data_IF_647082546859
#
_entry.id   IF_647082546859
#
_cell.length_a   1.000
_cell.length_b   1.000
_cell.length_c   1.000
_cell.angle_alpha   90.00
_cell.angle_beta   90.00
_cell.angle_gamma   90.00
#
_symmetry.space_group_name_H-M   'P 1'
#
loop_
_entity.id
_entity.type
_entity.pdbx_description
1 polymer ?
#
# COMPACT_ATOMS: atom_id res chain seq x y z
N UNK A 1 -19.05 15.76 48.07
CA UNK A 1 -19.23 14.36 48.16
C UNK A 1 -19.31 14.13 46.54
N UNK A 2 -19.39 15.30 45.05
CA UNK A 2 -18.98 15.62 44.08
C UNK A 2 -17.54 15.27 43.88
N UNK A 3 -16.63 15.67 44.77
CA UNK A 3 -14.96 15.76 44.70
C UNK A 3 -14.71 14.17 45.13
N UNK A 4 -15.59 13.12 45.92
CA UNK A 4 -15.34 11.85 45.52
C UNK A 4 -15.05 11.25 44.82
N UNK A 5 -16.16 11.45 43.93
CA UNK A 5 -16.96 10.71 42.27
C UNK A 5 -15.65 11.05 41.69
N UNK A 6 -15.43 12.36 41.62
CA UNK A 6 -14.18 12.46 41.17
C UNK A 6 -12.75 12.03 41.16
N UNK A 7 -12.37 11.87 42.08
CA UNK A 7 -11.35 10.91 42.52
C UNK A 7 -11.35 9.77 42.29
N UNK A 8 -12.44 8.56 42.76
CA UNK A 8 -12.85 7.85 42.08
C UNK A 8 -12.50 7.42 40.54
N UNK A 9 -13.43 8.08 39.82
CA UNK A 9 -13.11 8.48 38.74
C UNK A 9 -11.64 8.44 37.60
N UNK A 10 -11.17 8.99 37.79
CA UNK A 10 -9.45 9.40 37.94
C UNK A 10 -8.91 8.31 38.67
N UNK A 11 -8.98 7.19 39.50
CA UNK A 11 -8.59 6.27 39.89
C UNK A 11 -8.41 4.92 39.23
N UNK A 12 -10.01 5.00 38.31
CA UNK A 12 -10.37 3.75 37.55
C UNK A 12 -9.64 4.24 36.50
N UNK A 13 -9.47 5.37 35.59
CA UNK A 13 -9.31 5.83 34.05
C UNK A 13 -7.11 5.63 34.54
N UNK A 14 -7.20 5.96 35.04
CA UNK A 14 -5.69 5.79 35.89
C UNK A 14 -4.83 4.89 35.58
N UNK A 15 -5.44 3.33 35.52
CA UNK A 15 -5.17 2.10 34.88
C UNK A 15 -5.25 2.00 33.62
N UNK A 16 -4.03 2.75 32.96
CA UNK A 16 -3.52 2.22 31.81
C UNK A 16 -3.04 1.09 32.54
N UNK A 17 -3.65 0.07 31.67
CA UNK A 17 -2.95 -1.65 31.68
C UNK A 17 -1.79 -1.25 31.40
N UNK A 18 -0.60 -0.99 31.42
CA UNK A 18 0.75 -1.08 30.92
C UNK A 18 0.68 -2.63 30.89
N UNK A 19 -0.04 -3.27 29.65
CA UNK A 19 0.86 -4.34 28.89
C UNK A 19 1.79 -4.36 28.14
N UNK A 20 2.85 -5.00 28.88
CA UNK A 20 3.95 -4.80 28.91
C UNK A 20 4.48 -4.99 26.89
N UNK A 21 5.10 -3.53 26.93
CA UNK A 21 5.76 -3.04 25.47
C UNK A 21 6.64 -4.41 24.85
N UNK A 22 5.21 -5.56 24.06
CA UNK A 22 6.66 -5.87 23.26
C UNK A 22 6.49 -5.49 22.53
N UNK A 23 7.38 -4.57 21.81
CA UNK A 23 7.71 -4.47 20.46
C UNK A 23 7.78 -6.06 19.73
N UNK A 24 7.63 -5.56 18.46
CA UNK A 24 7.57 -6.95 17.34
C UNK A 24 9.10 -7.23 17.25
N UNK A 25 9.37 -8.16 18.19
CA UNK A 25 11.13 -8.80 18.26
C UNK A 25 10.85 -9.40 17.07
N UNK A 26 11.13 -9.50 15.61
CA UNK A 26 10.76 -10.51 14.72
C UNK A 26 12.75 -10.52 15.07
N UNK A 27 12.98 -11.39 15.18
CA UNK A 27 14.23 -12.08 14.63
C UNK A 27 14.57 -12.39 13.35
N UNK A 28 15.14 -12.63 12.81
CA UNK A 28 16.15 -12.60 11.29
C UNK A 28 15.60 -13.89 10.96
N UNK A 29 14.24 -14.24 11.33
CA UNK A 29 13.65 -15.22 10.53
C UNK A 29 12.96 -15.38 9.34
N UNK A 30 13.58 -16.29 8.39
CA UNK A 30 13.13 -16.13 7.15
C UNK A 30 12.15 -15.85 6.67
N UNK A 31 10.81 -16.27 7.90
CA UNK A 31 9.29 -15.98 6.90
C UNK A 31 8.69 -16.09 8.33
N UNK A 32 7.77 -14.37 7.92
CA UNK A 32 6.57 -14.33 8.74
C UNK A 32 5.34 -15.17 8.32
N UNK A 33 5.35 -15.81 9.49
CA UNK A 33 3.60 -16.56 9.37
C UNK A 33 2.62 -15.48 9.29
N UNK A 34 1.30 -16.20 9.18
CA UNK A 34 0.30 -15.51 9.28
C UNK A 34 -0.31 -14.14 10.46
N UNK A 35 0.29 -14.96 11.60
CA UNK A 35 0.12 -14.41 12.84
C UNK A 35 0.95 -13.53 12.95
N UNK A 36 2.34 -13.08 12.97
CA UNK A 36 3.22 -12.43 12.63
C UNK A 36 2.83 -11.58 11.82
N UNK A 37 2.30 -11.46 10.92
CA UNK A 37 1.98 -10.50 9.61
C UNK A 37 0.81 -9.91 10.04
N UNK A 38 -0.52 -10.12 11.47
CA UNK A 38 -1.50 -9.81 11.92
C UNK A 38 -1.18 -8.66 12.80
N UNK A 39 0.36 -9.07 14.02
CA UNK A 39 0.79 -8.32 14.92
C UNK A 39 1.42 -6.78 14.19
N UNK A 40 1.73 -7.57 13.18
CA UNK A 40 2.48 -6.30 11.67
C UNK A 40 1.32 -5.21 11.52
N UNK A 41 0.20 -5.75 11.29
CA UNK A 41 -0.85 -5.11 10.62
C UNK A 41 -1.63 -4.26 11.82
N UNK A 42 -1.89 -4.79 13.36
CA UNK A 42 -2.33 -3.98 14.35
C UNK A 42 -1.12 -2.95 14.95
N UNK A 43 0.06 -3.49 14.30
CA UNK A 43 0.94 -1.64 15.00
C UNK A 43 1.20 -0.97 13.80
N UNK A 44 0.53 -1.24 12.80
CA UNK A 44 0.24 0.04 12.50
C UNK A 44 -0.66 1.08 12.61
N UNK A 45 -1.73 0.45 13.22
CA UNK A 45 -2.70 1.10 14.23
C UNK A 45 -2.08 1.77 15.47
N UNK A 46 -1.19 1.51 15.94
CA UNK A 46 -0.28 1.41 17.06
C UNK A 46 0.47 2.95 16.52
N UNK A 47 1.00 3.75 15.47
CA UNK A 47 1.34 4.25 14.87
C UNK A 47 3.17 4.30 14.59
N UNK A 48 4.23 4.80 14.05
CA UNK A 48 5.68 4.70 13.34
C UNK A 48 5.69 3.94 14.09
N UNK A 49 6.14 4.13 15.23
CA UNK A 49 6.92 3.67 16.21
C UNK A 49 6.65 2.21 16.96
N UNK A 50 5.85 1.53 16.29
CA UNK A 50 5.22 -0.01 16.80
C UNK A 50 5.96 -0.45 15.61
N UNK A 51 6.22 0.34 14.84
CA UNK A 51 6.71 -0.82 13.43
C UNK A 51 7.84 -1.19 13.71
N UNK A 52 7.93 -2.34 12.90
CA UNK A 52 9.28 -2.68 13.20
C UNK A 52 10.22 -1.57 12.28
N UNK A 53 11.55 -2.61 12.62
CA UNK A 53 12.76 -1.52 11.92
C UNK A 53 12.96 -2.23 10.47
N UNK A 54 13.53 -1.53 9.33
CA UNK A 54 13.91 -2.54 7.36
C UNK A 54 14.77 -3.58 7.77
N UNK A 55 15.38 -3.83 9.16
CA UNK A 55 16.20 -4.99 8.97
C UNK A 55 15.34 -5.89 9.51
N UNK A 56 14.32 -6.34 9.98
CA UNK A 56 13.62 -7.16 10.77
C UNK A 56 12.31 -7.66 9.89
N UNK A 57 12.33 -7.15 8.96
CA UNK A 57 11.20 -7.85 7.31
C UNK A 57 11.88 -8.68 7.00
N UNK A 58 10.74 -9.73 7.12
CA UNK A 58 11.09 -11.00 6.73
C UNK A 58 11.78 -11.13 5.01
N UNK A 59 12.48 -12.66 4.43
CA UNK A 59 12.55 -12.81 3.08
C UNK A 59 10.63 -13.49 2.63
N UNK A 60 10.30 -13.27 3.61
CA UNK A 60 8.98 -14.24 3.26
C UNK A 60 8.03 -13.87 3.97
N UNK A 61 6.32 -13.18 3.34
CA UNK A 61 5.38 -13.06 4.23
C UNK A 61 4.28 -14.27 4.21
N UNK A 62 3.87 -15.56 5.07
CA UNK A 62 2.44 -16.31 4.50
C UNK A 62 1.29 -15.65 5.14
N UNK A 63 0.28 -15.37 3.34
CA UNK A 63 -0.46 -14.90 3.43
C UNK A 63 -1.64 -16.49 4.11
N UNK A 64 -2.70 -15.35 4.60
CA UNK A 64 -3.96 -16.56 4.86
C UNK A 64 -4.77 -16.62 3.97
N UNK A 65 -5.55 -18.02 3.73
CA UNK A 65 -6.17 -18.57 3.11
C UNK A 65 -7.54 -17.05 2.01
N UNK A 66 -8.21 -16.23 3.22
CA UNK A 66 -8.69 -14.88 3.21
C UNK A 66 -8.06 -14.18 1.92
N UNK A 67 -6.73 -13.90 2.62
CA UNK A 67 -5.69 -12.86 1.90
C UNK A 67 -5.79 -13.13 0.33
N UNK A 68 -5.61 -14.60 0.07
CA UNK A 68 -5.23 -15.21 -1.27
C UNK A 68 -6.68 -14.99 -2.03
N UNK A 69 -7.77 -15.14 -1.27
CA UNK A 69 -9.27 -15.23 -2.17
C UNK A 69 -9.78 -13.82 -2.08
N UNK A 70 -8.80 -12.61 -1.73
CA UNK A 70 -9.24 -11.31 -1.71
C UNK A 70 -8.94 -10.69 -2.94
N UNK A 71 -7.52 -11.04 -2.81
CA UNK A 71 -6.66 -11.05 -4.35
C UNK A 71 -7.20 -11.53 -5.45
N UNK A 72 -7.24 -12.92 -5.62
CA UNK A 72 -8.01 -13.30 -6.80
C UNK A 72 -9.68 -12.84 -7.10
N UNK A 73 -10.13 -12.47 -6.06
CA UNK A 73 -11.72 -11.96 -6.52
C UNK A 73 -11.12 -10.43 -6.70
N UNK A 74 -10.07 -9.83 -6.31
CA UNK A 74 -10.02 -8.42 -7.10
C UNK A 74 -9.20 -8.07 -8.61
N UNK A 75 -8.91 -9.73 -8.96
CA UNK A 75 -7.74 -9.99 -9.69
C UNK A 75 -8.97 -10.22 -10.98
N UNK A 76 -9.89 -11.02 -10.48
CA UNK A 76 -11.31 -11.36 -11.41
C UNK A 76 -12.57 -10.33 -11.79
N UNK A 77 -12.01 -9.07 -10.58
CA UNK A 77 -13.00 -8.20 -10.96
C UNK A 77 -12.57 -7.04 -11.88
N UNK A 78 -11.59 -7.15 -11.80
CA UNK A 78 -10.94 -6.33 -12.59
C UNK A 78 -10.29 -6.62 -14.07
N UNK A 79 -11.24 -8.10 -14.85
CA UNK A 79 -10.93 -8.43 -15.58
C UNK A 79 -12.02 -6.93 -17.01
N UNK A 80 -12.85 -6.66 -16.32
CA UNK A 80 -13.17 -5.51 -16.90
C UNK A 80 -12.80 -4.54 -18.04
N UNK A 81 -11.53 -4.18 -17.03
CA UNK A 81 -10.33 -3.38 -17.33
C UNK A 81 -11.18 -2.05 -16.48
N UNK A 82 -11.60 -1.89 -15.73
CA UNK A 82 -11.46 -0.99 -14.73
C UNK A 82 -10.93 -1.66 -13.18
N UNK A 83 -10.07 -0.50 -12.41
CA UNK A 83 -9.31 -0.49 -11.34
C UNK A 83 -10.27 -0.98 -10.09
N UNK A 84 -9.93 -1.67 -9.25
CA UNK A 84 -10.60 -2.30 -8.38
C UNK A 84 -9.80 -1.52 -6.65
N UNK A 85 -10.44 -1.29 -6.29
CA UNK A 85 -10.35 -0.91 -4.68
C UNK A 85 -10.59 -1.11 -3.48
N UNK A 86 -10.01 -1.55 -2.18
CA UNK A 86 -10.14 -2.11 -1.14
C UNK A 86 -9.51 -1.83 0.03
N UNK A 87 -9.99 -1.45 1.06
CA UNK A 87 -9.35 -0.95 2.56
C UNK A 87 -8.74 -2.47 3.30
N UNK A 88 -7.55 -1.92 3.15
CA UNK A 88 -6.90 -2.73 4.30
C UNK A 88 -7.53 -2.48 6.20
N UNK A 89 -7.90 -3.07 7.06
CA UNK A 89 -8.37 -2.04 8.19
C UNK A 89 -8.53 -3.39 9.09
N UNK A 90 -8.61 -2.90 10.71
CA UNK A 90 -9.17 -3.27 11.88
C UNK A 90 -9.89 -2.68 12.43
N UNK A 91 -11.13 -3.61 13.29
CA UNK A 91 -11.96 -3.52 14.29
C UNK A 91 -11.42 -2.53 14.86
N UNK A 92 -12.43 -1.71 16.17
CA UNK A 92 -11.56 -0.62 17.18
C UNK A 92 -10.42 -1.35 18.02
N UNK A 93 -10.90 -2.67 18.39
CA UNK A 93 -9.93 -3.43 19.43
C UNK A 93 -8.06 -3.80 18.60
N UNK A 94 -8.48 -3.44 16.98
CA UNK A 94 -7.15 -3.53 16.59
C UNK A 94 -6.47 -5.50 16.46
N UNK A 95 -7.57 -6.06 16.57
CA UNK A 95 -7.28 -7.40 16.74
C UNK A 95 -8.10 -8.20 15.83
N UNK A 96 -9.35 -8.12 15.15
CA UNK A 96 -9.85 -8.42 14.36
C UNK A 96 -9.88 -7.25 13.04
N UNK A 97 -8.96 -8.02 11.64
CA UNK A 97 -8.43 -7.92 10.50
C UNK A 97 -9.68 -7.69 9.68
N UNK A 98 -9.88 -6.72 8.91
CA UNK A 98 -10.96 -6.66 8.39
C UNK A 98 -10.34 -6.24 6.25
N UNK A 99 -10.61 -7.15 6.01
CA UNK A 99 -10.75 -6.65 4.43
C UNK A 99 -11.78 -6.57 3.48
N UNK A 100 -12.63 -5.44 3.22
CA UNK A 100 -13.71 -5.13 2.53
C UNK A 100 -14.37 -6.07 1.93
N UNK A 101 -15.64 -6.95 2.18
CA UNK A 101 -15.89 -8.00 1.18
C UNK A 101 -16.24 -7.79 -0.70
N UNK A 102 -16.63 -6.37 -0.77
CA UNK A 102 -17.10 -5.18 -1.78
C UNK A 102 -15.67 -4.42 -2.06
N UNK A 103 -15.29 -4.34 -3.32
CA UNK A 103 -14.21 -3.82 -3.61
C UNK A 103 -15.16 -2.19 -4.69
N UNK A 104 -14.47 -0.99 -4.52
CA UNK A 104 -14.77 -0.22 -4.53
C UNK A 104 -14.67 0.14 -6.26
N UNK A 105 -15.31 0.64 -7.00
CA UNK A 105 -14.66 0.66 -8.66
C UNK A 105 -14.23 1.51 -8.94
N UNK A 106 -13.14 1.89 -9.42
CA UNK A 106 -12.57 2.84 -10.48
C UNK A 106 -12.88 3.56 -11.71
N UNK A 107 -12.06 3.71 -12.66
CA UNK A 107 -11.98 4.11 -13.78
C UNK A 107 -11.05 2.88 -14.72
N UNK A 108 -10.95 3.18 -15.65
CA UNK A 108 -10.10 2.66 -16.64
C UNK A 108 -9.01 2.97 -16.65
N UNK A 109 -7.88 2.38 -16.14
CA UNK A 109 -6.54 2.53 -15.92
C UNK A 109 -6.05 3.34 -14.45
N UNK A 110 -6.75 3.54 -13.43
CA UNK A 110 -6.94 4.32 -12.33
C UNK A 110 -7.93 4.49 -10.86
N UNK A 111 -7.68 4.48 -9.65
CA UNK A 111 -8.48 4.74 -9.18
C UNK A 111 -8.64 6.37 -8.67
N UNK A 112 -9.87 6.79 -8.78
CA UNK A 112 -10.08 8.51 -8.59
C UNK A 112 -9.90 8.48 -7.15
N UNK A 113 -9.35 9.85 -6.27
CA UNK A 113 -9.07 10.29 -4.86
C UNK A 113 -10.40 10.05 -4.15
N UNK A 114 -11.66 10.57 -5.06
CA UNK A 114 -12.80 10.46 -4.74
C UNK A 114 -13.31 9.26 -4.16
N UNK A 115 -13.01 8.15 -5.13
CA UNK A 115 -13.28 6.64 -4.76
C UNK A 115 -12.67 6.41 -3.70
N UNK A 116 -11.32 6.87 -3.49
CA UNK A 116 -10.55 6.31 -2.04
C UNK A 116 -11.31 7.14 -0.91
N UNK A 117 -11.32 8.21 -0.91
CA UNK A 117 -12.09 8.95 0.28
C UNK A 117 -13.63 8.22 0.90
N UNK A 118 -14.08 8.11 -0.41
CA UNK A 118 -15.60 7.52 0.07
C UNK A 118 -15.23 6.49 0.75
N UNK A 119 -14.53 5.62 0.03
CA UNK A 119 -14.01 3.96 0.65
C UNK A 119 -13.53 4.07 2.16
N UNK A 120 -12.74 5.08 2.57
CA UNK A 120 -12.14 5.16 4.21
C UNK A 120 -13.26 5.83 4.92
N UNK A 121 -14.06 6.52 4.32
CA UNK A 121 -15.15 7.13 5.08
C UNK A 121 -16.31 6.00 5.37
N UNK A 122 -16.50 4.82 4.65
CA UNK A 122 -17.79 3.87 4.20
C UNK A 122 -17.20 2.91 5.48
N UNK A 123 -15.91 2.53 5.62
CA UNK A 123 -14.94 1.90 6.64
C UNK A 123 -14.94 2.68 8.12
N UNK A 124 -14.74 3.42 8.37
CA UNK A 124 -14.38 4.47 9.50
C UNK A 124 -16.34 4.43 10.25
N UNK A 125 -17.53 4.45 9.14
CA UNK A 125 -18.86 4.42 9.98
C UNK A 125 -19.05 3.08 10.13
N UNK A 126 -18.24 2.15 9.70
CA UNK A 126 -18.13 0.57 9.78
C UNK A 126 -17.42 0.22 11.03
N UNK A 127 -16.71 1.12 11.97
CA UNK A 127 -16.14 1.11 12.73
C UNK A 127 -14.86 0.49 12.70
N UNK A 128 -14.51 0.60 11.10
CA UNK A 128 -12.79 -0.16 11.01
C UNK A 128 -12.10 1.28 10.50
N UNK A 129 -10.81 0.84 11.37
CA UNK A 129 -9.87 1.59 11.21
C UNK A 129 -8.55 1.39 9.74
N UNK A 130 -8.77 2.20 8.72
CA UNK A 130 -7.83 1.91 7.96
C UNK A 130 -6.59 2.08 8.28
N UNK A 131 -5.87 0.78 7.78
CA UNK A 131 -4.63 0.06 8.08
C UNK A 131 -3.69 0.39 6.81
N UNK A 132 -4.22 0.17 5.82
CA UNK A 132 -3.72 0.16 4.29
C UNK A 132 -4.57 0.37 3.24
N UNK A 133 -4.39 -0.11 1.85
CA UNK A 133 -4.83 -0.53 0.90
C UNK A 133 -4.87 -1.15 0.09
N UNK A 134 -5.96 -1.87 -0.58
CA UNK A 134 -5.17 -2.94 -2.23
C UNK A 134 -6.07 -1.71 -3.11
N UNK A 135 -5.26 -1.77 -4.49
CA UNK A 135 -5.76 -2.09 -5.36
C UNK A 135 -5.59 -3.15 -6.69
N UNK A 136 -5.68 -2.68 -7.47
CA UNK A 136 -5.57 -3.63 -9.26
C UNK A 136 -5.25 -3.08 -10.11
N UNK A 137 -4.33 -3.24 -11.59
CA UNK A 137 -4.45 -2.60 -12.42
C UNK A 137 -5.16 -3.80 -13.35
N UNK A 138 -5.76 -3.21 -14.36
CA UNK A 138 -6.28 -4.29 -15.58
C UNK A 138 -5.12 -4.13 -16.33
N UNK A 139 -4.70 -5.76 -16.41
CA UNK A 139 -3.78 -6.42 -17.21
C UNK A 139 -4.12 -6.45 -18.69
N UNK A 140 -5.35 -6.12 -19.03
CA UNK A 140 -5.82 -5.48 -20.50
C UNK A 140 -6.53 -4.20 -20.77
N UNK A 141 -5.05 -3.60 -21.08
CA UNK A 141 -4.82 -2.29 -21.62
C UNK A 141 -5.47 -2.57 -23.03
N UNK A 142 -6.68 -2.15 -23.36
CA UNK A 142 -7.06 -2.55 -24.57
C UNK A 142 -6.55 -2.03 -25.44
N UNK A 143 -6.13 -3.40 -25.88
CA UNK A 143 -5.37 -2.95 -27.60
C UNK A 143 -5.81 -1.89 -28.43
N UNK A 144 -7.90 -1.88 -28.54
CA UNK A 144 -8.18 -1.26 -29.53
C UNK A 144 -8.17 0.56 -28.92
N UNK A 145 -7.43 0.69 -27.67
CA UNK A 145 -7.85 1.80 -26.91
C UNK A 145 -6.01 2.71 -27.52
N UNK A 146 -5.63 1.61 -27.00
CA UNK A 146 -3.47 1.84 -27.33
C UNK A 146 -3.05 1.81 -28.32
N UNK A 147 -3.70 0.71 -29.58
CA UNK A 147 -2.95 0.84 -30.34
C UNK A 147 -1.48 0.22 -30.08
N UNK A 148 -0.21 0.63 -30.70
CA UNK A 148 0.95 0.58 -30.79
C UNK A 148 1.51 0.94 -29.39
N UNK A 149 0.92 1.54 -28.58
CA UNK A 149 1.20 2.06 -27.14
C UNK A 149 1.39 0.96 -26.24
N UNK A 150 0.27 0.22 -26.56
CA UNK A 150 -0.21 -1.24 -26.11
C UNK A 150 1.39 -2.15 -25.98
N UNK A 151 1.81 -1.98 -26.93
CA UNK A 151 3.61 -3.03 -26.76
C UNK A 151 4.53 -1.98 -25.98
N UNK A 152 4.81 -1.08 -25.85
CA UNK A 152 5.38 -0.17 -25.08
C UNK A 152 5.29 0.10 -23.44
N UNK A 153 3.74 -0.08 -23.04
CA UNK A 153 3.25 -0.23 -21.71
C UNK A 153 3.65 -1.98 -21.44
N UNK A 154 3.72 -2.68 -22.39
CA UNK A 154 3.87 -4.39 -21.84
C UNK A 154 5.55 -4.04 -21.17
N UNK A 155 6.20 -3.16 -21.29
CA UNK A 155 7.60 -2.51 -20.81
C UNK A 155 7.37 -2.25 -18.97
N UNK A 156 6.23 -1.80 -18.62
CA UNK A 156 5.76 -1.61 -17.13
C UNK A 156 5.38 -3.35 -16.89
N UNK A 157 6.30 -3.88 -15.97
CA UNK A 157 5.67 -4.99 -14.82
C UNK A 157 5.08 -4.73 -13.72
N UNK A 158 4.07 -5.26 -13.82
CA UNK A 158 3.05 -5.45 -12.08
C UNK A 158 3.74 -4.88 -11.72
N UNK A 159 3.51 -3.80 -10.59
CA UNK A 159 4.40 -2.91 -9.82
C UNK A 159 3.30 -1.40 -9.14
N UNK A 160 3.73 -1.09 -8.14
CA UNK A 160 3.64 -0.17 -7.81
C UNK A 160 3.46 1.52 -8.55
N UNK A 161 3.37 2.08 -8.84
CA UNK A 161 3.46 3.02 -9.81
C UNK A 161 4.12 4.22 -8.65
N UNK A 162 4.55 4.86 -9.33
CA UNK A 162 5.62 6.35 -8.45
C UNK A 162 4.59 6.92 -8.02
N UNK A 163 3.46 6.98 -8.18
CA UNK A 163 2.49 8.32 -7.48
C UNK A 163 1.60 7.31 -6.21
N UNK A 164 1.56 5.86 -6.35
CA UNK A 164 1.27 5.24 -5.39
C UNK A 164 2.22 5.24 -4.37
N UNK A 165 3.22 5.34 -4.72
CA UNK A 165 4.64 5.22 -3.67
C UNK A 165 4.47 6.65 -3.17
N UNK A 166 3.68 7.61 -3.60
CA UNK A 166 4.04 9.03 -3.58
C UNK A 166 2.73 9.18 -2.40
N UNK A 167 1.96 8.84 -2.42
CA UNK A 167 0.62 8.36 -1.62
C UNK A 167 0.97 8.07 -0.21
N UNK A 168 1.86 6.62 -0.13
CA UNK A 168 2.25 5.81 1.12
C UNK A 168 3.61 6.96 1.56
N UNK A 169 4.33 7.93 1.09
CA UNK A 169 4.89 9.19 1.85
C UNK A 169 4.55 9.91 2.55
N UNK A 170 3.51 10.69 1.57
CA UNK A 170 2.85 11.68 2.22
C UNK A 170 2.31 11.51 3.65
N UNK A 171 2.93 12.87 4.47
CA UNK A 171 2.79 12.78 6.03
C UNK A 171 1.36 12.87 6.68
N UNK A 172 0.53 13.26 5.42
CA UNK A 172 -1.14 13.33 5.56
C UNK A 172 -1.71 12.30 5.73
N UNK A 173 -0.72 10.68 4.60
CA UNK A 173 -1.28 9.65 4.57
C UNK A 173 -1.42 8.60 5.74
N UNK A 174 -2.25 8.22 5.90
CA UNK A 174 -2.38 6.83 6.92
C UNK A 174 -2.62 5.63 6.04
N UNK A 175 -1.63 5.18 4.86
CA UNK A 175 -1.65 4.12 4.27
C UNK A 175 -0.48 3.26 4.34
N UNK A 176 0.09 2.72 5.94
CA UNK A 176 1.15 2.30 5.79
C UNK A 176 1.05 0.85 5.17
N UNK A 177 0.72 0.33 4.39
CA UNK A 177 0.53 -0.88 3.81
C UNK A 177 -0.23 -0.59 2.31
N UNK A 178 0.31 -0.95 1.52
CA UNK A 178 -0.90 -0.55 -0.30
C UNK A 178 -0.02 -1.75 -0.86
N UNK A 179 -1.26 -2.74 -1.49
CA UNK A 179 -1.03 -3.85 -2.40
C UNK A 179 -1.52 -3.50 -3.79
N UNK A 180 -0.89 -3.98 -4.74
CA UNK A 180 -1.72 -3.85 -6.31
C UNK A 180 -1.20 -5.29 -6.69
N UNK A 181 -2.26 -5.53 -7.40
CA UNK A 181 -2.81 -6.75 -8.24
C UNK A 181 -3.17 -6.39 -9.46
N UNK A 182 -2.27 -6.97 -10.22
CA UNK A 182 -1.85 -7.25 -11.54
C UNK A 182 -1.50 -8.52 -12.36
N UNK A 183 -2.53 -8.32 -12.85
CA UNK A 183 -2.64 -9.99 -13.72
C UNK A 183 -2.64 -10.95 -12.65
N UNK A 184 -1.23 -11.97 -12.34
CA UNK A 184 -0.93 -13.20 -11.43
C UNK A 184 -0.31 -12.59 -10.67
N UNK A 185 0.12 -11.67 -10.37
CA UNK A 185 1.43 -10.74 -9.12
C UNK A 185 0.44 -9.52 -8.69
N UNK A 186 1.28 -9.96 -7.12
CA UNK A 186 0.47 -9.23 -6.49
C UNK A 186 1.87 -8.31 -6.21
N UNK A 187 2.26 -7.18 -5.88
CA UNK A 187 3.54 -6.23 -5.35
C UNK A 187 2.77 -5.53 -4.19
N UNK A 188 3.60 -5.52 -3.47
CA UNK A 188 2.84 -5.09 -1.87
C UNK A 188 4.53 -3.92 -1.36
N UNK A 189 4.14 -3.09 -0.94
CA UNK A 189 4.97 -1.84 -0.10
C UNK A 189 4.29 -2.01 1.28
N UNK A 190 5.19 -1.83 1.81
CA UNK A 190 4.99 -1.54 3.80
C UNK A 190 5.87 -0.27 4.33
N UNK A 191 5.47 0.32 5.09
CA UNK A 191 6.48 1.54 5.68
C UNK A 191 7.16 0.66 7.14
N UNK A 192 8.69 1.14 7.00
CA UNK A 192 9.17 0.82 8.52
C UNK A 192 9.35 2.23 9.05
N UNK A 193 9.62 1.25 10.48
CA UNK A 193 10.26 2.50 11.62
C UNK A 193 11.03 3.42 10.98
N UNK A 194 11.93 3.49 10.12
CA UNK A 194 12.49 4.11 9.26
C UNK A 194 11.80 5.10 8.08
N UNK A 195 10.59 4.83 7.88
CA UNK A 195 10.40 5.37 6.57
C UNK A 195 10.11 6.65 6.64
N UNK A 196 10.85 7.71 6.05
CA UNK A 196 10.98 9.11 6.25
C UNK A 196 9.57 9.39 4.77
N UNK A 197 8.87 10.19 5.45
CA UNK A 197 7.56 10.57 4.93
C UNK A 197 8.23 12.28 4.58
N UNK A 198 7.30 12.66 3.62
CA UNK A 198 8.03 13.77 2.93
C UNK A 198 7.38 15.20 3.59
N UNK A 199 7.97 15.70 4.19
CA UNK A 199 7.70 16.88 4.83
C UNK A 199 8.77 18.26 4.29
N UNK A 200 8.05 19.19 5.10
CA UNK A 200 8.54 20.67 4.29
C UNK A 200 8.70 21.19 3.39
N UNK A 201 10.23 21.28 2.84
CA UNK A 201 10.70 22.19 1.31
C UNK A 201 10.09 20.90 0.26
N UNK A 202 10.25 19.40 0.82
CA UNK A 202 9.66 17.95 0.03
C UNK A 202 8.53 17.93 -0.28
N UNK A 203 7.54 18.46 0.69
CA UNK A 203 6.30 18.61 0.09
C UNK A 203 5.48 19.28 -0.97
N UNK A 204 6.24 20.47 -1.11
CA UNK A 204 6.43 21.30 -2.62
C UNK A 204 7.01 20.22 -4.15
N UNK A 205 7.23 18.64 -3.95
CA UNK A 205 7.21 18.12 -4.91
C UNK A 205 5.21 17.62 -4.69
N UNK A 206 4.64 18.22 -5.81
CA UNK A 206 3.54 17.92 -6.14
C UNK A 206 3.32 16.34 -6.34
N UNK A 207 2.84 15.26 -6.05
CA UNK A 207 2.49 14.09 -6.82
C UNK A 207 3.28 14.25 -8.24
N UNK A 208 2.84 15.36 -9.00
CA UNK A 208 3.39 15.52 -10.71
C UNK A 208 4.95 15.80 -10.68
N UNK A 209 5.43 16.29 -9.65
CA UNK A 209 6.89 16.72 -9.33
C UNK A 209 7.44 15.36 -9.14
N UNK A 210 6.88 14.59 -7.95
CA UNK A 210 7.63 13.51 -7.36
C UNK A 210 7.96 11.97 -8.68
N UNK A 211 6.74 12.49 -9.45
CA UNK A 211 6.57 11.11 -10.42
C UNK A 211 7.48 11.32 -11.67
N UNK A 212 7.42 12.90 -11.90
CA UNK A 212 8.46 13.33 -13.23
C UNK A 212 9.64 12.56 -12.63
N UNK A 213 10.37 13.43 -11.54
CA UNK A 213 12.13 13.01 -10.96
C UNK A 213 11.88 11.20 -11.04
N UNK A 214 11.17 10.70 -10.47
CA UNK A 214 11.92 9.20 -10.59
C UNK A 214 11.49 8.56 -12.16
N UNK A 215 10.73 8.84 -12.86
CA UNK A 215 10.61 8.58 -13.73
C UNK A 215 11.39 8.78 -14.57
N UNK A 216 12.16 10.33 -14.81
CA UNK A 216 13.19 10.67 -16.18
C UNK A 216 14.63 10.14 -15.29
N UNK A 217 14.62 10.07 -13.75
CA UNK A 217 16.03 9.70 -13.89
C UNK A 217 15.98 8.03 -14.25
N UNK A 218 14.61 7.25 -14.53
CA UNK A 218 15.09 6.00 -15.10
C UNK A 218 14.86 5.68 -16.35
N UNK A 219 14.85 6.76 -17.04
CA UNK A 219 14.71 6.65 -18.45
C UNK A 219 13.83 6.24 -19.15
N UNK A 220 12.72 7.15 -18.66
CA UNK A 220 10.72 6.79 -18.93
C UNK A 220 10.98 8.80 -19.68
N UNK A 221 10.29 9.28 -20.49
CA UNK A 221 9.78 10.60 -20.75
C UNK A 221 8.35 10.64 -19.21
N UNK A 222 7.92 11.53 -18.99
CA UNK A 222 7.09 11.74 -18.16
C UNK A 222 6.28 12.44 -18.96
N UNK A 223 4.48 12.17 -19.20
CA UNK A 223 3.76 12.85 -19.47
C UNK A 223 2.91 13.32 -19.03
N UNK A 224 2.77 13.74 -17.39
CA UNK A 224 1.83 14.31 -16.72
C UNK A 224 0.43 13.53 -16.74
N UNK A 225 -0.80 14.66 -15.96
CA UNK A 225 -1.53 14.07 -16.21
C UNK A 225 -2.61 14.11 -18.14
N UNK A 226 -2.28 13.00 -18.69
CA UNK A 226 -3.01 12.98 -19.60
C UNK A 226 -4.41 11.85 -19.35
N UNK A 227 -5.46 12.41 -19.39
CA UNK A 227 -7.09 11.85 -18.97
C UNK A 227 -7.16 10.83 -20.30
N UNK A 228 -6.29 11.27 -21.50
CA UNK A 228 -6.60 9.80 -22.72
C UNK A 228 -5.61 8.95 -22.44
N UNK A 229 -4.90 8.98 -21.24
CA UNK A 229 -4.00 7.98 -21.37
C UNK A 229 -4.38 7.32 -19.65
N UNK A 230 -5.21 7.72 -19.18
CA UNK A 230 -5.49 7.10 -17.56
C UNK A 230 -4.59 7.46 -16.62
N UNK A 231 -3.90 6.15 -16.14
CA UNK A 231 -3.08 6.31 -15.28
C UNK A 231 -1.81 6.03 -15.65
N UNK A 232 -1.68 5.99 -17.20
CA UNK A 232 -0.19 5.87 -17.48
C UNK A 232 0.36 7.34 -17.81
N UNK A 233 1.21 7.35 -16.76
CA UNK A 233 2.15 9.13 -16.88
C UNK A 233 3.34 8.98 -17.39
N UNK A 234 3.50 8.35 -17.94
CA UNK A 234 5.04 7.63 -18.88
C UNK A 234 4.99 7.01 -19.66
N UNK A 235 5.87 7.11 -20.78
CA UNK A 235 6.56 6.18 -21.53
C UNK A 235 7.81 5.92 -21.27
N UNK A 236 8.20 4.53 -22.20
CA UNK A 236 9.73 4.13 -22.00
C UNK A 236 10.26 4.78 -23.19
N UNK A 237 11.60 5.75 -22.69
CA UNK A 237 12.25 5.94 -24.08
C UNK A 237 13.89 5.71 -24.06
N UNK A 238 14.35 4.83 -23.30
CA UNK A 238 15.82 4.32 -23.01
C UNK A 238 15.27 2.55 -23.31
N UNK A 239 16.23 1.84 -23.73
CA UNK A 239 16.76 0.35 -23.69
C UNK A 239 16.62 0.16 -22.12
N UNK A 240 16.63 0.78 -21.66
CA UNK A 240 17.37 0.76 -19.65
C UNK A 240 15.92 1.26 -19.18
N UNK A 241 15.13 1.70 -19.38
CA UNK A 241 13.73 2.14 -18.56
C UNK A 241 13.00 0.57 -17.91
N UNK A 242 13.04 1.05 -17.07
CA UNK A 242 12.36 0.02 -15.69
C UNK A 242 12.07 0.16 -14.89
N UNK A 243 10.41 0.38 -14.79
CA UNK A 243 9.29 0.48 -13.83
C UNK A 243 9.66 -0.42 -12.49
N UNK A 244 10.66 -1.30 -12.19
CA UNK A 244 11.55 -2.21 -11.16
C UNK A 244 12.19 -1.04 -10.67
N UNK A 245 13.06 -0.52 -11.15
CA UNK A 245 13.95 0.41 -10.84
C UNK A 245 13.33 1.86 -10.03
N UNK A 246 12.69 2.34 -10.56
CA UNK A 246 11.59 3.38 -10.10
C UNK A 246 10.95 2.88 -8.92
N UNK A 247 10.57 1.88 -8.21
CA UNK A 247 10.26 1.13 -7.17
C UNK A 247 11.37 1.04 -6.39
N UNK A 248 12.03 0.57 -6.82
CA UNK A 248 13.26 0.11 -5.90
C UNK A 248 13.93 1.30 -5.48
N UNK A 249 14.27 2.12 -6.28
CA UNK A 249 14.90 3.41 -5.92
C UNK A 249 14.21 4.37 -5.09
N UNK A 250 12.78 4.54 -5.29
CA UNK A 250 11.61 5.21 -4.02
C UNK A 250 11.62 4.44 -3.19
N UNK A 251 12.06 3.10 -2.65
CA UNK A 251 11.65 1.84 -1.46
C UNK A 251 12.78 2.63 -0.75
N UNK A 252 14.38 2.21 -1.37
CA UNK A 252 15.66 2.48 -0.76
C UNK A 252 15.89 4.21 -0.45
N UNK A 253 15.24 4.60 -1.01
CA UNK A 253 15.76 6.22 -0.48
C UNK A 253 14.92 6.53 0.49
N UNK A 254 13.27 5.81 0.64
CA UNK A 254 12.44 6.21 1.80
C UNK A 254 12.38 5.09 3.01
N UNK A 255 13.03 4.26 2.80
CA UNK A 255 13.29 3.09 3.52
C UNK A 255 11.49 2.58 3.44
N UNK A 256 10.98 2.36 2.60
CA UNK A 256 10.09 0.58 2.68
C UNK A 256 10.82 -0.11 2.12
N UNK A 257 9.40 -1.01 2.57
CA UNK A 257 10.15 -2.45 2.03
C UNK A 257 9.19 -3.03 0.98
N UNK A 258 9.38 -3.26 -0.14
CA UNK A 258 8.57 -4.22 -1.26
C UNK A 258 8.73 -5.59 -1.12
N UNK A 259 7.72 -6.41 -1.52
CA UNK A 259 7.40 -8.03 -1.91
C UNK A 259 6.71 -7.91 -3.00
N UNK A 260 7.17 -9.20 -3.44
CA UNK A 260 5.87 -9.69 -4.73
C UNK A 260 5.19 -11.12 -4.48
N UNK A 261 4.16 -11.19 -4.86
CA UNK A 261 3.84 -12.51 -4.65
C UNK A 261 3.18 -12.95 -5.76
N UNK A 262 2.75 -14.38 -6.62
CA UNK A 262 2.02 -14.67 -6.93
C UNK A 262 0.43 -15.18 -6.28
N UNK A 263 -0.47 -15.26 -7.74
CA UNK A 263 -2.36 -15.94 -7.00
C UNK A 263 -1.28 -17.45 -6.49
N UNK A 264 -2.06 -17.56 -5.45
CA UNK A 264 -2.48 -18.35 -4.37
C UNK A 264 -0.55 -19.16 -3.67
N UNK A 265 0.53 -17.99 -3.76
CA UNK A 265 1.92 -17.93 -3.24
C UNK A 265 2.21 -16.74 -2.20
N UNK A 266 2.84 -17.05 -1.09
CA UNK A 266 3.46 -16.21 -0.37
C UNK A 266 3.48 -15.08 -1.21
N UNK A 267 4.11 -14.20 -0.36
CA UNK A 267 4.92 -12.88 -0.18
C UNK A 267 6.26 -12.87 -0.63
N UNK A 268 7.13 -12.42 -1.05
CA UNK A 268 8.93 -12.76 -0.84
C UNK A 268 9.48 -10.98 -1.13
N UNK A 269 10.00 -11.19 -0.34
CA UNK A 269 11.18 -9.63 -0.04
C UNK A 269 11.67 -9.57 -1.30
N UNK A 270 11.20 -8.41 -2.24
CA UNK A 270 12.16 -7.95 -3.55
C UNK A 270 13.58 -7.62 -2.50
N UNK A 271 14.99 -8.42 -2.90
CA UNK A 271 16.08 -7.99 -2.21
C UNK A 271 16.56 -6.72 -3.33
N UNK A 272 17.36 -5.84 -3.15
CA UNK A 272 18.27 -5.04 -3.88
C UNK A 272 19.30 -5.88 -4.74
#
# INVERSE_FOLDING_TARGET
MLEAIEAITNAFFGMQVRVPLRAIHCGPDKIWGYETFKEYLAAIGRGKLFLPPKTDYPLRIRLSQEWHEVLDKMRTESQDGIERHRIIGANGSQRGLYLSAISSRGRVGYVPAEVIINSIERARDAGINALGDLHSHPKVLNKRRFGELHRLFRLFKAGLSAGDLYCMLRKESYMPVMGVVEGEENVFAFRTRETSVLEGISAYLTQDAFEKYWYEQHGFLYLGKIEALGGFRAIPITSTADSRRVQMGIAERHNLVLYRGYMGKDLVRLNE
#
